data_IF_309207553048
#
_entry.id   IF_309207553048
#
_cell.length_a   1.000
_cell.length_b   1.000
_cell.length_c   1.000
_cell.angle_alpha   90.00
_cell.angle_beta   90.00
_cell.angle_gamma   90.00
#
_symmetry.space_group_name_H-M   'P 1'
#
loop_
_entity.id
_entity.type
_entity.pdbx_description
1 polymer ?
#
# COMPACT_ATOMS: atom_id res chain seq x y z
N UNK A 1 -7.80 12.87 4.52
CA UNK A 1 -6.69 13.18 3.66
C UNK A 1 -5.16 12.78 3.97
N UNK A 2 -4.83 12.71 5.19
CA UNK A 2 -3.39 12.59 5.72
C UNK A 2 -3.12 11.02 5.71
N UNK A 3 -3.82 10.11 5.54
CA UNK A 3 -3.62 8.70 5.78
C UNK A 3 -3.34 8.50 4.55
N UNK A 4 -4.04 8.91 3.40
CA UNK A 4 -3.79 9.17 1.70
C UNK A 4 -2.29 9.08 1.57
N UNK A 5 -2.07 10.61 1.75
CA UNK A 5 -0.02 10.80 1.78
C UNK A 5 0.02 9.92 2.24
N UNK A 6 0.21 9.62 3.44
CA UNK A 6 1.01 8.32 4.08
C UNK A 6 1.21 7.26 3.09
N UNK A 7 0.05 6.77 2.71
CA UNK A 7 0.43 5.46 1.81
C UNK A 7 0.78 5.78 0.80
N UNK A 8 0.25 6.72 0.27
CA UNK A 8 0.73 7.23 -1.37
C UNK A 8 2.76 7.44 -1.10
N UNK A 9 3.32 7.72 0.02
CA UNK A 9 4.68 8.03 -0.24
C UNK A 9 5.07 6.95 0.34
N UNK A 10 4.73 5.99 1.22
CA UNK A 10 5.35 4.74 1.16
C UNK A 10 5.30 3.96 0.33
N UNK A 11 4.61 3.71 -0.74
CA UNK A 11 4.11 2.81 -1.88
C UNK A 11 5.27 3.47 -2.57
N UNK A 12 5.60 4.43 -2.84
CA UNK A 12 6.38 5.36 -4.05
C UNK A 12 7.35 5.24 -3.85
N UNK A 13 8.51 4.90 -2.42
CA UNK A 13 9.49 4.42 -1.57
C UNK A 13 9.37 3.19 -1.66
N UNK A 14 8.50 2.21 -2.05
CA UNK A 14 8.96 1.00 -2.22
C UNK A 14 9.75 0.20 -3.56
N UNK A 15 10.77 -0.44 -4.09
CA UNK A 15 11.43 -0.44 -4.87
C UNK A 15 10.38 -1.68 -5.71
N UNK A 16 10.84 -1.37 -6.95
CA UNK A 16 9.80 -2.44 -8.16
C UNK A 16 8.45 -1.81 -8.38
N UNK A 17 7.93 -0.70 -7.71
CA UNK A 17 6.86 -0.05 -8.24
C UNK A 17 7.14 0.47 -9.27
N UNK A 18 6.37 0.77 -10.13
CA UNK A 18 6.14 1.85 -11.90
C UNK A 18 5.08 2.28 -11.46
N UNK A 19 4.02 2.14 -10.49
CA UNK A 19 3.08 3.55 -10.85
C UNK A 19 2.12 2.95 -9.44
N UNK A 20 1.39 3.79 -9.45
CA UNK A 20 0.07 3.81 -7.79
C UNK A 20 -0.83 3.99 -8.73
N UNK A 21 -2.02 3.26 -8.59
CA UNK A 21 -3.23 2.92 -9.18
C UNK A 21 -4.16 3.81 -8.14
N UNK A 22 -5.57 3.11 -8.15
CA UNK A 22 -6.27 3.70 -7.01
C UNK A 22 -6.20 3.15 -6.03
N UNK A 23 -6.59 3.72 -4.54
CA UNK A 23 -6.07 3.85 -3.51
C UNK A 23 -7.50 4.57 -2.73
N UNK A 24 -8.30 3.72 -1.83
CA UNK A 24 -9.15 3.38 -1.45
C UNK A 24 -8.80 2.95 0.30
N UNK A 25 -9.60 3.52 1.13
CA UNK A 25 -9.19 3.46 2.35
C UNK A 25 -11.28 3.74 2.93
N UNK A 26 -11.11 2.80 3.77
CA UNK A 26 -12.64 2.39 4.50
C UNK A 26 -12.39 2.44 5.93
N UNK A 27 -13.16 3.62 6.52
CA UNK A 27 -13.03 3.75 8.13
C UNK A 27 -14.04 2.47 8.67
N UNK A 28 -13.20 1.39 9.52
CA UNK A 28 -14.25 0.53 10.12
C UNK A 28 -14.38 0.92 11.88
N UNK A 29 -14.97 0.44 12.68
CA UNK A 29 -15.40 0.94 14.13
C UNK A 29 -13.88 0.30 14.42
N UNK A 30 -13.24 -0.51 13.99
CA UNK A 30 -11.95 -1.51 14.90
C UNK A 30 -10.86 -1.00 14.18
N UNK A 31 -10.77 -0.44 13.22
CA UNK A 31 -9.81 0.24 12.28
C UNK A 31 -9.79 0.34 10.89
N UNK A 32 -8.99 0.99 9.98
CA UNK A 32 -8.55 1.13 8.92
C UNK A 32 -8.29 -0.41 7.66
N UNK A 33 -9.46 -0.64 6.79
CA UNK A 33 -9.20 -1.70 6.03
C UNK A 33 -8.54 -0.34 4.14
N UNK A 34 -7.77 -0.95 3.54
CA UNK A 34 -6.87 -0.18 2.69
C UNK A 34 -6.42 -1.29 1.57
N UNK A 35 -7.35 -0.78 0.40
CA UNK A 35 -7.18 -0.97 -1.24
C UNK A 35 -6.30 -0.62 -1.92
N UNK A 36 -5.45 -0.84 -2.55
CA UNK A 36 -4.12 0.24 -3.24
C UNK A 36 -4.21 -0.99 -4.69
N UNK A 37 -4.10 -0.26 -5.70
CA UNK A 37 -3.62 -0.82 -6.84
C UNK A 37 -1.95 -0.16 -7.14
N UNK A 38 -1.29 -1.31 -8.01
CA UNK A 38 0.02 -1.13 -8.16
C UNK A 38 0.44 -1.69 -9.33
N UNK A 39 1.11 -0.32 -9.79
CA UNK A 39 2.33 -1.20 -10.97
C UNK A 39 3.62 -1.74 -10.93
N UNK A 40 3.84 -3.05 -11.23
CA UNK A 40 4.99 -3.61 -10.92
C UNK A 40 6.22 -3.01 -12.14
N UNK A 41 7.77 -3.53 -11.32
CA UNK A 41 8.55 -3.33 -12.66
C UNK A 41 8.72 -5.09 -13.04
N UNK A 42 9.45 -5.28 -14.21
CA UNK A 42 9.58 -6.84 -14.96
C UNK A 42 11.18 -6.93 -14.02
N UNK A 43 10.60 -8.56 -13.85
CA UNK A 43 12.03 -8.84 -13.20
C UNK A 43 11.60 -9.00 -11.52
N UNK A 44 10.84 -8.00 -10.67
CA UNK A 44 10.17 -7.90 -9.58
C UNK A 44 9.75 -9.48 -9.36
N UNK A 45 9.61 -9.72 -7.93
CA UNK A 45 8.88 -10.61 -7.84
C UNK A 45 7.48 -10.45 -7.06
N UNK A 46 6.19 -10.64 -7.47
CA UNK A 46 5.43 -9.55 -6.79
C UNK A 46 5.09 -10.04 -5.56
N UNK A 47 4.85 -11.33 -4.95
CA UNK A 47 4.69 -11.48 -3.66
C UNK A 47 5.52 -10.59 -2.72
N UNK A 48 7.00 -10.61 -3.57
CA UNK A 48 7.85 -9.98 -2.29
C UNK A 48 7.84 -8.41 -2.12
N UNK A 49 7.30 -8.01 -3.56
CA UNK A 49 6.51 -6.29 -3.52
C UNK A 49 5.74 -6.05 -2.75
N UNK A 50 4.52 -6.63 -3.21
CA UNK A 50 3.40 -6.76 -2.23
C UNK A 50 3.46 -7.00 -1.05
N UNK A 51 4.11 -7.70 -0.38
CA UNK A 51 4.39 -7.63 1.26
C UNK A 51 5.61 -7.17 1.92
N UNK A 52 6.05 -6.44 0.78
CA UNK A 52 7.39 -5.20 1.22
C UNK A 52 6.41 -3.93 1.81
N UNK A 53 4.98 -3.48 0.49
CA UNK A 53 3.95 -2.70 0.22
C UNK A 53 3.26 -2.45 1.67
N UNK A 54 2.54 -3.97 1.78
CA UNK A 54 1.44 -4.52 2.92
C UNK A 54 2.48 -3.78 4.25
N UNK A 55 3.63 -4.75 5.02
CA UNK A 55 4.46 -4.11 5.45
C UNK A 55 4.75 -2.44 6.40
N UNK A 56 5.02 -1.54 4.99
CA UNK A 56 5.43 -0.65 5.09
C UNK A 56 4.35 0.56 5.49
N UNK A 57 3.10 0.22 4.94
CA UNK A 57 2.28 0.71 4.66
C UNK A 57 1.17 0.38 6.33
N UNK A 58 1.28 -0.97 6.98
CA UNK A 58 0.71 -1.09 7.96
C UNK A 58 1.51 -0.25 8.83
N UNK A 59 3.06 -0.61 8.92
CA UNK A 59 3.96 0.79 10.00
C UNK A 59 3.44 1.77 10.11
N UNK A 60 3.78 1.91 9.38
CA UNK A 60 3.30 4.23 8.79
C UNK A 60 2.04 4.48 9.41
N UNK A 61 1.08 3.91 9.57
CA UNK A 61 -0.19 4.32 9.78
C UNK A 61 -0.59 3.97 11.06
N UNK A 62 -0.11 2.91 11.51
CA UNK A 62 0.10 2.26 12.75
C UNK A 62 0.94 3.65 13.69
N UNK A 63 1.95 3.81 13.20
CA UNK A 63 3.00 4.18 14.26
C UNK A 63 2.83 5.99 13.94
N UNK A 64 2.46 6.62 12.97
CA UNK A 64 2.16 7.54 12.53
C UNK A 64 0.98 8.45 13.26
N UNK A 65 0.02 7.77 13.40
CA UNK A 65 -1.47 7.90 13.10
C UNK A 65 -1.95 7.47 14.79
N UNK A 66 -1.14 6.16 14.96
CA UNK A 66 -2.06 5.42 16.23
C UNK A 66 -3.36 4.21 15.92
N UNK A 67 -3.73 4.59 14.49
CA UNK A 67 -4.93 4.25 13.67
C UNK A 67 -4.57 2.14 13.69
N UNK A 68 -5.57 1.73 14.24
CA UNK A 68 -4.99 0.49 13.76
C UNK A 68 -5.11 0.12 12.44
N UNK A 69 -4.48 -0.77 11.74
CA UNK A 69 -4.71 -1.08 10.18
C UNK A 69 -5.22 -2.81 10.73
N UNK A 70 -6.75 -2.99 9.93
CA UNK A 70 -7.28 -4.11 9.90
C UNK A 70 -6.47 -4.84 8.68
N UNK A 71 -7.13 -4.66 7.51
CA UNK A 71 -6.23 -5.26 6.49
C UNK A 71 -5.90 -4.46 5.27
N UNK A 72 -5.18 -5.02 4.49
CA UNK A 72 -4.30 -4.31 3.22
C UNK A 72 -4.38 -4.87 2.24
N UNK A 73 -5.25 -4.68 1.27
CA UNK A 73 -5.18 -5.48 0.09
C UNK A 73 -4.35 -4.46 -0.85
N UNK A 74 -3.44 -5.55 -1.26
CA UNK A 74 -2.25 -5.13 -2.39
C UNK A 74 -3.09 -5.68 -3.62
N UNK A 75 -3.75 -5.02 -4.76
CA UNK A 75 -3.77 -5.49 -5.90
C UNK A 75 -3.09 -5.21 -7.25
N UNK A 76 -1.99 -5.85 -7.78
CA UNK A 76 -1.63 -5.73 -8.78
C UNK A 76 -2.32 -5.86 -10.51
N UNK A 77 -2.44 -4.54 -11.12
CA UNK A 77 -3.25 -4.22 -11.81
C UNK A 77 -2.06 -3.91 -13.40
N UNK A 78 -0.90 -3.84 -12.98
CA UNK A 78 0.17 -3.31 -14.30
C UNK A 78 1.75 -4.13 -13.99
N UNK A 79 1.86 -4.77 -15.11
CA UNK A 79 3.41 -4.91 -15.29
C UNK A 79 4.17 -4.30 -16.02
N UNK A 80 5.17 -3.24 -15.60
CA UNK A 80 5.72 -3.06 -16.84
C UNK A 80 6.92 -3.64 -17.20
N UNK A 81 7.45 -3.38 -18.30
CA UNK A 81 8.36 -4.33 -19.30
C UNK A 81 9.54 -3.52 -19.78
#
# INVERSE_FOLDING_TARGET
>A
RVLFTICLYEVNKTRGICKVGKLNIENFPNGVKINIEIGIFYGYKINEVAREVFKNISFAIEHYTAINVNEVCVHVRWIKI
#
